data_IF_043619848570
#
_entry.id   IF_043619848570
#
_cell.length_a   1.000
_cell.length_b   1.000
_cell.length_c   1.000
_cell.angle_alpha   90.00
_cell.angle_beta   90.00
_cell.angle_gamma   90.00
#
_symmetry.space_group_name_H-M   'P 1'
#
loop_
_entity.id
_entity.type
_entity.pdbx_description
1 polymer ?
#
# COMPACT_ATOMS: atom_id res chain seq x y z
N UNK A 1 -0.82 -15.77 -45.92
CA UNK A 1 0.46 -16.76 -46.06
C UNK A 1 1.39 -16.26 -45.45
N UNK A 2 1.88 -17.16 -43.94
CA UNK A 2 3.10 -16.97 -43.43
C UNK A 2 3.74 -16.04 -42.12
N UNK A 3 3.19 -16.54 -41.02
CA UNK A 3 3.52 -16.14 -39.95
C UNK A 3 2.67 -16.64 -38.92
N UNK A 4 2.42 -17.94 -38.37
CA UNK A 4 1.86 -18.15 -37.24
C UNK A 4 3.23 -19.33 -36.77
N UNK A 5 4.02 -19.58 -35.67
CA UNK A 5 4.42 -20.14 -35.33
C UNK A 5 5.41 -19.41 -33.86
N UNK A 6 5.46 -20.08 -32.87
CA UNK A 6 6.23 -19.96 -32.03
C UNK A 6 5.80 -19.88 -30.83
N UNK A 7 4.96 -20.85 -30.04
CA UNK A 7 5.28 -20.70 -28.63
C UNK A 7 4.36 -22.12 -28.28
N UNK A 8 5.34 -23.26 -28.28
CA UNK A 8 4.73 -24.23 -27.90
C UNK A 8 6.68 -25.11 -26.80
N UNK A 9 6.50 -25.21 -25.69
CA UNK A 9 7.42 -25.69 -24.89
C UNK A 9 7.09 -26.04 -23.42
N UNK A 10 5.96 -26.87 -22.82
CA UNK A 10 5.83 -27.54 -21.72
C UNK A 10 5.51 -28.29 -22.03
N UNK A 11 6.67 -29.55 -21.57
CA UNK A 11 6.42 -30.64 -21.35
C UNK A 11 5.85 -30.97 -20.30
N UNK A 12 4.64 -31.78 -19.79
CA UNK A 12 4.10 -32.82 -18.70
C UNK A 12 4.35 -33.94 -19.09
N UNK A 13 4.89 -34.50 -18.00
CA UNK A 13 5.06 -36.17 -18.54
C UNK A 13 3.76 -36.75 -18.19
N UNK A 14 3.46 -37.56 -19.25
CA UNK A 14 2.44 -38.57 -19.23
C UNK A 14 2.51 -39.57 -18.63
N UNK A 15 0.84 -39.92 -17.64
CA UNK A 15 1.25 -41.66 -17.71
C UNK A 15 0.62 -41.57 -16.05
N UNK A 16 -0.90 -41.96 -15.74
CA UNK A 16 -0.98 -42.92 -14.77
C UNK A 16 -2.45 -43.13 -15.68
N UNK A 17 -3.01 -44.48 -15.79
CA UNK A 17 -4.37 -44.72 -16.16
C UNK A 17 -5.16 -44.73 -15.07
N UNK A 18 -6.66 -44.47 -15.50
CA UNK A 18 -8.11 -44.77 -14.90
C UNK A 18 -8.65 -46.07 -14.69
N UNK A 19 -8.80 -46.72 -13.60
CA UNK A 19 -9.24 -48.28 -13.71
C UNK A 19 -10.63 -47.67 -12.74
N UNK A 20 -11.67 -48.32 -12.81
CA UNK A 20 -12.82 -47.94 -12.44
C UNK A 20 -12.93 -48.80 -11.05
N UNK A 21 -13.74 -48.05 -10.15
CA UNK A 21 -14.82 -48.71 -9.04
C UNK A 21 -15.60 -49.56 -9.22
N UNK A 22 -15.39 -50.56 -7.89
CA UNK A 22 -16.78 -51.22 -7.92
C UNK A 22 -17.53 -50.61 -6.59
N UNK A 23 -18.65 -50.79 -6.74
CA UNK A 23 -19.88 -50.90 -5.61
C UNK A 23 -19.64 -51.92 -4.25
N UNK A 24 -20.26 -51.61 -3.14
CA UNK A 24 -20.18 -52.21 -2.03
C UNK A 24 -19.10 -53.14 -1.19
N UNK A 25 -19.39 -52.63 0.20
CA UNK A 25 -19.31 -53.51 1.49
C UNK A 25 -18.81 -52.70 2.80
N UNK A 26 -19.96 -52.80 3.25
CA UNK A 26 -19.86 -52.42 5.04
C UNK A 26 -18.26 -53.10 5.70
N UNK A 27 -17.37 -52.74 6.63
CA UNK A 27 -16.66 -53.39 7.26
C UNK A 27 -16.11 -52.15 8.37
N UNK A 28 -16.84 -52.20 9.26
CA UNK A 28 -15.42 -52.62 10.79
C UNK A 28 -14.24 -51.30 10.54
N UNK A 29 -14.41 -50.67 11.65
CA UNK A 29 -13.02 -50.13 12.33
C UNK A 29 -12.33 -50.92 12.77
N UNK A 30 -10.97 -51.54 12.43
CA UNK A 30 -10.07 -51.19 14.04
C UNK A 30 -8.36 -51.36 13.04
N UNK A 31 -7.35 -50.58 13.68
CA UNK A 31 -5.90 -50.77 13.54
C UNK A 31 -5.19 -50.58 12.16
N UNK A 32 -4.26 -49.72 12.01
CA UNK A 32 -3.21 -49.76 11.62
C UNK A 32 -2.16 -48.37 11.17
N UNK A 33 -1.50 -48.06 12.44
CA UNK A 33 -0.14 -47.75 12.04
C UNK A 33 0.42 -47.08 10.68
N UNK A 34 0.69 -46.29 11.14
CA UNK A 34 2.25 -45.03 10.42
C UNK A 34 2.45 -45.59 8.74
N UNK A 35 2.54 -44.53 8.21
CA UNK A 35 3.53 -44.24 7.19
C UNK A 35 3.95 -42.64 7.08
N UNK A 36 5.14 -42.57 7.23
CA UNK A 36 5.96 -41.70 7.04
C UNK A 36 5.77 -40.81 5.56
N UNK A 37 5.43 -39.29 5.78
CA UNK A 37 5.63 -38.35 4.15
C UNK A 37 6.08 -37.07 4.97
N UNK A 38 7.27 -37.06 4.76
CA UNK A 38 8.84 -35.80 4.86
C UNK A 38 7.79 -34.64 4.24
N UNK A 39 7.19 -33.48 4.70
CA UNK A 39 6.54 -32.57 4.57
C UNK A 39 7.84 -31.32 4.61
N UNK A 40 8.19 -30.57 4.40
CA UNK A 40 9.41 -29.50 3.94
C UNK A 40 8.97 -28.66 5.03
N UNK A 41 9.16 -28.11 6.47
CA UNK A 41 8.85 -27.53 7.70
C UNK A 41 8.68 -25.68 6.81
N UNK A 42 7.41 -25.55 7.14
CA UNK A 42 7.00 -23.99 6.87
C UNK A 42 7.39 -23.37 8.51
N UNK A 43 7.64 -22.05 8.67
CA UNK A 43 8.56 -22.03 10.04
C UNK A 43 7.36 -21.76 10.82
N UNK A 44 6.67 -22.33 11.48
CA UNK A 44 6.04 -22.17 12.54
C UNK A 44 6.53 -21.99 14.23
N UNK A 45 6.30 -21.01 15.08
CA UNK A 45 6.28 -20.35 15.89
C UNK A 45 5.67 -21.28 16.66
N UNK A 46 6.22 -22.33 17.24
CA UNK A 46 5.17 -23.40 18.01
C UNK A 46 6.24 -23.88 19.12
N UNK A 47 5.56 -23.60 20.26
CA UNK A 47 6.08 -24.04 21.75
C UNK A 47 6.04 -25.49 21.65
N UNK A 48 7.27 -26.06 21.42
CA UNK A 48 7.37 -27.49 21.36
C UNK A 48 7.46 -27.72 23.15
N UNK A 49 6.25 -28.55 23.63
CA UNK A 49 6.07 -28.97 25.01
C UNK A 49 6.21 -31.09 24.92
N UNK A 50 7.68 -31.00 25.60
CA UNK A 50 7.77 -32.50 25.51
C UNK A 50 6.72 -33.05 26.93
N UNK A 51 5.91 -33.90 26.72
CA UNK A 51 5.15 -34.86 27.62
C UNK A 51 5.83 -35.84 27.84
N UNK A 52 6.54 -35.73 29.07
CA UNK A 52 7.25 -37.37 29.75
C UNK A 52 5.80 -37.40 30.65
N UNK A 53 5.98 -39.22 30.56
CA UNK A 53 4.41 -39.49 31.62
C UNK A 53 5.37 -39.98 33.11
N UNK A 54 5.13 -39.38 34.05
CA UNK A 54 5.50 -40.04 35.17
C UNK A 54 4.31 -40.35 35.77
N UNK A 55 4.18 -41.20 36.66
CA UNK A 55 3.08 -41.94 37.29
C UNK A 55 2.30 -40.98 38.10
N UNK A 56 0.65 -40.49 37.17
CA UNK A 56 -0.07 -39.72 37.45
C UNK A 56 -0.24 -38.40 37.94
N UNK A 57 0.49 -37.76 37.56
CA UNK A 57 0.81 -36.24 36.90
C UNK A 57 1.76 -35.88 36.43
N UNK A 58 0.92 -34.55 35.56
CA UNK A 58 1.85 -34.42 33.85
C UNK A 58 2.39 -33.42 34.84
N UNK A 59 3.26 -33.22 34.32
CA UNK A 59 4.35 -31.76 34.67
C UNK A 59 5.32 -30.88 33.38
N UNK A 60 4.36 -30.24 32.84
CA UNK A 60 4.88 -29.15 32.24
C UNK A 60 6.34 -28.51 32.40
N UNK A 61 7.28 -29.37 31.44
CA UNK A 61 8.92 -29.07 31.66
C UNK A 61 9.14 -27.70 30.70
N UNK A 62 9.16 -26.36 30.37
CA UNK A 62 9.84 -25.94 29.30
C UNK A 62 11.08 -25.89 28.89
N UNK A 63 11.11 -26.35 27.96
CA UNK A 63 12.89 -26.58 27.43
C UNK A 63 13.45 -25.64 26.70
N UNK A 64 13.47 -24.40 27.54
CA UNK A 64 14.44 -23.26 27.36
C UNK A 64 15.41 -23.47 28.49
N UNK A 65 16.20 -23.69 27.89
CA UNK A 65 17.75 -23.71 28.73
C UNK A 65 18.12 -22.74 28.71
N UNK A 66 18.28 -21.21 29.96
CA UNK A 66 19.38 -20.48 29.38
C UNK A 66 18.40 -18.92 28.75
N UNK A 67 17.03 -18.65 28.92
CA UNK A 67 17.35 -17.31 28.85
C UNK A 67 16.07 -17.43 30.63
N UNK A 68 16.66 -16.08 31.17
CA UNK A 68 15.41 -15.48 31.94
C UNK A 68 14.15 -15.16 31.15
N UNK A 69 12.64 -15.56 32.38
CA UNK A 69 11.97 -15.66 31.84
C UNK A 69 11.24 -13.85 31.32
N UNK A 70 12.53 -12.85 32.10
CA UNK A 70 12.03 -11.56 31.88
C UNK A 70 12.77 -10.87 30.90
N UNK A 71 13.09 -11.45 29.89
CA UNK A 71 13.42 -10.81 28.38
C UNK A 71 12.85 -11.17 27.00
N UNK A 72 11.61 -11.85 27.79
CA UNK A 72 10.40 -11.62 26.00
C UNK A 72 10.09 -10.09 25.67
N UNK A 73 11.34 -9.70 25.32
CA UNK A 73 10.97 -8.18 24.74
C UNK A 73 9.64 -8.45 23.72
N UNK A 74 8.80 -8.25 24.02
CA UNK A 74 7.62 -7.49 23.25
C UNK A 74 7.22 -6.87 22.20
N UNK A 75 7.17 -6.59 21.38
CA UNK A 75 6.77 -5.46 20.70
C UNK A 75 5.48 -4.71 20.80
N UNK A 76 5.65 -3.46 21.18
CA UNK A 76 4.64 -2.66 21.94
C UNK A 76 3.74 -1.80 21.40
N UNK A 77 2.84 -1.64 21.51
CA UNK A 77 1.68 -0.93 19.87
C UNK A 77 2.71 1.10 20.65
N UNK A 78 3.09 0.71 21.68
CA UNK A 78 3.89 2.19 21.76
C UNK A 78 4.80 2.19 21.25
N UNK A 79 5.79 1.15 20.98
CA UNK A 79 6.63 1.11 20.32
C UNK A 79 6.69 1.57 19.10
N UNK A 80 5.83 0.90 18.30
CA UNK A 80 4.97 1.62 17.14
C UNK A 80 4.58 2.97 16.82
N UNK A 81 3.94 3.22 17.60
CA UNK A 81 3.37 4.42 17.66
C UNK A 81 4.77 5.55 17.59
N UNK A 82 5.66 5.09 18.15
CA UNK A 82 6.88 6.09 18.58
C UNK A 82 7.90 6.24 17.08
N UNK A 83 7.81 4.82 16.37
CA UNK A 83 8.01 4.65 15.08
C UNK A 83 7.57 5.31 13.93
N UNK A 84 6.35 5.17 13.84
CA UNK A 84 5.34 6.02 12.97
C UNK A 84 5.57 7.42 12.87
N UNK A 85 5.95 7.94 14.24
CA UNK A 85 5.71 9.21 14.39
C UNK A 85 7.24 9.96 14.29
N UNK A 86 8.46 9.04 14.18
CA UNK A 86 9.44 9.38 13.77
C UNK A 86 9.82 9.07 12.24
N UNK A 87 9.09 8.34 11.98
CA UNK A 87 9.05 7.87 10.23
C UNK A 87 8.66 9.59 9.51
N UNK A 88 7.38 10.02 9.76
CA UNK A 88 6.80 11.06 9.75
C UNK A 88 7.48 12.24 9.67
N UNK A 89 8.11 12.70 11.00
CA UNK A 89 8.57 13.98 11.34
C UNK A 89 10.03 13.72 10.66
N UNK A 90 10.60 12.91 10.40
CA UNK A 90 11.71 12.35 9.41
C UNK A 90 12.91 13.06 11.09
N UNK A 91 12.44 13.79 12.69
CA UNK A 91 13.21 14.06 13.55
C UNK A 91 12.87 13.04 14.87
N UNK A 92 13.85 12.78 15.69
CA UNK A 92 13.50 12.51 16.95
C UNK A 92 13.01 13.89 17.96
N UNK A 93 13.47 15.00 17.42
CA UNK A 93 12.71 16.12 18.37
C UNK A 93 11.66 16.15 18.40
N UNK A 94 11.31 16.83 16.94
CA UNK A 94 9.74 16.64 16.57
C UNK A 94 8.75 15.66 17.02
N UNK A 95 9.40 14.15 16.67
CA UNK A 95 8.79 13.23 16.95
C UNK A 95 8.07 13.03 18.82
N UNK A 96 9.67 13.22 19.72
CA UNK A 96 9.34 13.69 21.10
C UNK A 96 8.70 14.46 21.12
N UNK A 97 8.32 15.86 20.60
CA UNK A 97 7.49 17.14 21.09
C UNK A 97 6.27 16.51 20.52
N UNK A 98 5.14 15.93 19.59
CA UNK A 98 4.26 15.30 18.98
C UNK A 98 3.99 13.96 20.33
N UNK A 99 4.25 13.44 20.50
CA UNK A 99 3.97 12.06 21.22
C UNK A 99 4.32 12.68 23.01
N UNK A 100 4.73 13.94 23.48
CA UNK A 100 4.73 14.55 24.63
C UNK A 100 5.60 13.43 25.45
N UNK A 101 7.13 13.34 25.37
CA UNK A 101 7.86 12.67 25.93
C UNK A 101 9.58 13.52 25.68
N UNK A 102 10.15 12.61 26.64
CA UNK A 102 11.69 13.21 26.13
C UNK A 102 12.11 12.46 25.42
N UNK A 103 13.19 13.37 24.38
CA UNK A 103 13.85 12.55 22.86
C UNK A 103 14.80 11.20 23.41
N UNK A 104 14.94 11.30 24.63
CA UNK A 104 16.21 9.73 24.94
C UNK A 104 14.85 8.94 25.36
N UNK A 105 13.68 8.74 26.01
CA UNK A 105 12.98 7.67 25.42
C UNK A 105 12.63 7.24 24.44
N UNK A 106 12.30 8.47 23.94
CA UNK A 106 12.08 7.80 22.25
C UNK A 106 13.01 7.24 21.50
N UNK A 107 14.33 8.21 21.67
CA UNK A 107 15.50 6.91 21.19
C UNK A 107 15.96 5.75 21.68
N UNK A 108 15.51 5.72 23.18
CA UNK A 108 15.86 4.14 23.54
C UNK A 108 14.51 3.60 23.33
N UNK A 109 13.02 3.61 23.10
CA UNK A 109 12.41 2.65 22.19
C UNK A 109 12.17 2.17 20.72
N UNK A 110 12.97 3.58 19.75
CA UNK A 110 13.44 2.88 19.01
C UNK A 110 14.70 1.78 18.58
N UNK A 111 15.67 2.00 19.51
CA UNK A 111 16.88 1.16 19.69
C UNK A 111 16.36 -0.49 20.17
N UNK A 112 15.27 -0.26 20.97
CA UNK A 112 14.46 -1.45 21.24
C UNK A 112 13.68 -2.34 20.42
N UNK A 113 13.22 -0.90 19.65
CA UNK A 113 12.02 -1.63 18.27
C UNK A 113 13.36 -2.40 17.51
N UNK A 114 14.44 -1.44 17.20
CA UNK A 114 15.46 -2.13 16.08
C UNK A 114 16.11 -3.49 16.62
N UNK A 115 16.55 -3.44 17.64
CA UNK A 115 16.62 -4.98 18.75
C UNK A 115 16.02 -6.13 18.40
N UNK A 116 14.87 -5.57 18.40
CA UNK A 116 13.94 -6.92 18.61
C UNK A 116 13.59 -7.77 17.44
N UNK A 117 13.27 -6.56 16.43
CA UNK A 117 13.47 -6.93 14.63
C UNK A 117 14.70 -7.39 14.19
N UNK A 118 15.57 -6.97 14.79
CA UNK A 118 16.31 -7.48 14.51
C UNK A 118 17.61 -6.69 12.87
N UNK A 119 16.88 -5.74 12.64
CA UNK A 119 17.56 -4.72 11.43
C UNK A 119 17.57 -3.75 11.78
N UNK A 120 17.92 -2.54 11.38
CA UNK A 120 17.56 -0.95 11.36
C UNK A 120 17.17 -0.26 10.62
N UNK A 121 16.01 0.29 11.11
CA UNK A 121 14.67 0.65 10.61
C UNK A 121 15.35 2.01 9.92
N UNK A 122 16.05 2.78 10.64
CA UNK A 122 16.41 4.30 10.09
C UNK A 122 17.87 4.60 9.82
N UNK A 123 17.75 5.31 8.90
CA UNK A 123 19.50 5.94 8.66
C UNK A 123 20.06 7.06 9.58
N UNK A 124 20.82 7.63 10.20
CA UNK A 124 20.96 8.84 10.50
C UNK A 124 21.76 9.10 9.90
N UNK A 125 21.78 10.54 9.39
CA UNK A 125 22.26 11.72 8.94
C UNK A 125 22.46 12.76 9.66
N UNK A 126 23.18 14.17 9.20
CA UNK A 126 23.49 15.30 9.29
C UNK A 126 22.46 15.95 9.58
N UNK A 127 21.37 15.87 9.05
CA UNK A 127 19.84 16.57 8.35
C UNK A 127 18.71 15.93 8.89
N UNK A 128 19.10 15.15 9.70
CA UNK A 128 17.88 14.24 10.82
C UNK A 128 17.92 12.49 10.56
N UNK A 129 16.83 12.34 10.73
CA UNK A 129 16.93 10.35 10.33
C UNK A 129 15.97 9.96 9.08
N UNK A 130 16.18 9.35 8.58
CA UNK A 130 15.20 8.77 6.80
C UNK A 130 15.22 7.22 7.45
N UNK A 131 14.12 6.66 6.73
CA UNK A 131 13.79 5.50 6.78
C UNK A 131 14.84 4.32 5.66
N UNK A 132 15.61 3.46 6.30
CA UNK A 132 15.82 2.37 5.47
C UNK A 132 14.71 2.00 4.54
N UNK A 133 15.11 0.68 3.67
CA UNK A 133 14.56 -0.03 2.86
C UNK A 133 13.75 -1.27 3.89
N UNK A 134 14.13 -1.73 4.48
CA UNK A 134 13.44 -2.05 6.12
C UNK A 134 12.59 -1.61 6.84
N UNK A 135 12.91 -0.43 7.03
CA UNK A 135 11.83 0.89 8.07
C UNK A 135 10.67 1.11 6.57
N UNK A 136 10.97 1.24 5.76
CA UNK A 136 9.69 1.44 4.87
C UNK A 136 9.07 0.05 4.65
N UNK A 137 9.43 -1.32 4.56
CA UNK A 137 8.53 -2.33 4.64
C UNK A 137 7.84 -2.24 6.24
N UNK A 138 8.45 -2.47 7.20
CA UNK A 138 7.77 -2.45 8.56
C UNK A 138 6.83 -1.28 8.81
N UNK A 139 7.09 0.19 8.40
CA UNK A 139 6.22 1.52 8.36
C UNK A 139 4.70 0.86 7.86
N UNK A 140 4.45 0.17 6.50
CA UNK A 140 3.54 -0.74 6.31
C UNK A 140 3.07 -0.82 6.81
N UNK A 141 3.17 -2.11 7.06
CA UNK A 141 2.82 -3.29 8.62
C UNK A 141 2.49 -3.04 9.74
N UNK A 142 3.23 -1.70 10.35
CA UNK A 142 3.21 -0.44 11.34
C UNK A 142 1.85 -0.16 11.80
N UNK A 143 1.28 0.75 10.24
CA UNK A 143 0.06 1.35 10.36
C UNK A 143 -1.17 0.29 9.84
N UNK A 144 -0.46 -1.28 9.58
CA UNK A 144 -1.93 -2.15 9.62
C UNK A 144 -1.79 -2.70 11.06
N UNK A 145 -0.61 -2.35 11.72
CA UNK A 145 -1.24 -3.56 13.21
C UNK A 145 -1.99 -2.36 14.12
N UNK A 146 -1.80 -0.96 13.90
CA UNK A 146 -2.68 0.17 14.93
C UNK A 146 -4.37 0.30 14.06
N UNK A 147 -4.33 0.18 12.94
CA UNK A 147 -4.88 -0.08 12.35
C UNK A 147 -6.13 -1.45 12.49
N UNK A 148 -5.26 -2.60 12.84
CA UNK A 148 -6.37 -3.73 13.33
C UNK A 148 -6.77 -3.69 14.73
N UNK A 149 -5.78 -3.15 15.51
CA UNK A 149 -6.17 -2.79 16.75
C UNK A 149 -7.57 -1.94 17.04
N UNK A 150 -7.46 -0.85 16.69
CA UNK A 150 -7.96 0.61 16.06
C UNK A 150 -9.74 -0.43 16.00
N UNK A 151 -9.82 -1.62 14.56
CA UNK A 151 -11.35 -1.50 14.18
C UNK A 151 -11.24 -2.84 14.94
N UNK A 152 -10.56 -3.64 16.15
CA UNK A 152 -11.17 -4.64 17.04
C UNK A 152 -11.98 -3.98 18.34
N UNK A 153 -11.39 -2.40 18.75
CA UNK A 153 -11.96 -1.30 19.70
C UNK A 153 -13.32 -1.35 19.17
N UNK A 154 -13.21 -0.80 18.04
CA UNK A 154 -14.76 -0.47 17.20
C UNK A 154 -15.79 -1.73 17.03
N UNK A 155 -15.46 -3.10 16.61
CA UNK A 155 -16.28 -4.07 16.81
C UNK A 155 -16.83 -4.67 17.71
N UNK A 156 -16.43 -3.70 19.32
CA UNK A 156 -17.14 -4.08 20.01
C UNK A 156 -17.58 -3.43 20.32
N UNK A 157 -17.66 -1.86 19.89
CA UNK A 157 -18.77 -0.98 20.14
C UNK A 157 -19.63 -0.97 19.13
N UNK A 158 -19.96 -1.82 18.09
CA UNK A 158 -20.38 -1.33 17.02
C UNK A 158 -21.37 -2.72 16.36
N UNK A 159 -22.60 -2.90 16.51
CA UNK A 159 -23.45 -4.12 15.89
C UNK A 159 -23.33 -4.28 14.51
N UNK A 160 -22.08 -3.87 13.73
CA UNK A 160 -22.05 -4.24 12.72
C UNK A 160 -22.59 -5.33 11.68
N UNK A 161 -23.11 -6.80 12.47
CA UNK A 161 -23.49 -8.01 12.17
C UNK A 161 -24.66 -7.60 11.34
N UNK A 162 -25.39 -6.36 10.59
CA UNK A 162 -26.14 -6.38 9.79
C UNK A 162 -26.28 -5.84 8.56
N UNK A 163 -24.91 -5.40 8.55
CA UNK A 163 -24.60 -4.92 6.79
C UNK A 163 -24.16 -5.59 5.65
N UNK A 164 -24.97 -6.10 5.49
CA UNK A 164 -24.45 -7.25 3.99
C UNK A 164 -25.04 -6.44 2.81
N UNK A 165 -24.85 -7.22 1.75
CA UNK A 165 -24.70 -6.62 0.25
C UNK A 165 -23.64 -6.88 -0.86
N UNK A 166 -23.77 -5.68 -1.72
CA UNK A 166 -22.69 -5.74 -2.69
C UNK A 166 -22.58 -4.21 -3.15
N UNK A 167 -20.99 -4.08 -2.87
CA UNK A 167 -20.73 -2.45 -3.06
C UNK A 167 -20.24 -3.00 -4.92
N UNK A 168 -20.39 -1.92 -5.66
CA UNK A 168 -19.48 -2.03 -6.83
C UNK A 168 -19.16 -0.73 -6.90
N UNK A 169 -17.96 -0.61 -7.00
CA UNK A 169 -17.09 0.40 -6.75
C UNK A 169 -16.13 0.93 -7.85
N UNK A 170 -16.14 1.79 -9.04
CA UNK A 170 -15.36 2.24 -9.88
C UNK A 170 -13.98 2.73 -9.63
N UNK A 171 -13.30 2.50 -10.67
CA UNK A 171 -12.02 3.39 -10.09
C UNK A 171 -11.07 3.73 -11.40
N UNK A 172 -9.78 4.48 -11.34
CA UNK A 172 -9.29 4.53 -12.61
C UNK A 172 -7.71 3.92 -11.94
N UNK A 173 -6.97 3.65 -13.15
CA UNK A 173 -5.58 3.11 -13.00
C UNK A 173 -4.86 3.35 -11.79
N UNK A 174 -4.20 4.50 -11.74
CA UNK A 174 -3.93 5.74 -10.92
C UNK A 174 -4.18 5.18 -9.64
N UNK A 175 -5.69 5.68 -9.27
CA UNK A 175 -6.18 5.71 -7.88
C UNK A 175 -6.01 3.70 -7.47
N UNK A 176 -6.32 2.73 -8.33
CA UNK A 176 -6.25 1.21 -8.15
C UNK A 176 -4.56 0.51 -7.56
N UNK A 177 -4.07 1.33 -8.53
CA UNK A 177 -2.43 1.19 -7.79
C UNK A 177 -2.28 1.40 -6.81
N UNK A 178 -2.23 2.79 -6.14
CA UNK A 178 -1.70 3.60 -5.14
C UNK A 178 -3.04 3.64 -4.03
N UNK A 179 -4.03 3.26 -4.21
CA UNK A 179 -4.66 4.61 -3.13
C UNK A 179 -5.49 3.27 -2.90
N UNK A 180 -6.43 2.22 -3.34
CA UNK A 180 -8.14 1.54 -3.10
C UNK A 180 -7.37 0.30 -2.61
N UNK A 181 -6.14 -0.30 -2.34
CA UNK A 181 -5.80 -1.25 -1.77
C UNK A 181 -5.93 -1.08 0.09
N UNK A 182 -5.77 0.02 0.44
CA UNK A 182 -5.84 0.33 2.06
C UNK A 182 -7.39 0.37 2.13
N UNK A 183 -7.78 1.23 1.48
CA UNK A 183 -9.56 1.75 1.84
C UNK A 183 -10.26 0.38 1.42
N UNK A 184 -10.15 -0.39 0.51
CA UNK A 184 -10.81 -1.59 0.81
C UNK A 184 -10.57 -2.74 1.63
N UNK A 185 -9.46 -2.64 1.97
CA UNK A 185 -8.51 -3.48 3.08
C UNK A 185 -9.18 -3.36 4.31
N UNK A 186 -9.70 -1.94 4.74
CA UNK A 186 -10.05 -1.21 6.02
C UNK A 186 -11.80 -1.82 5.96
N UNK A 187 -12.30 -1.25 5.02
CA UNK A 187 -13.54 -1.16 4.77
C UNK A 187 -13.97 -2.99 4.91
N UNK A 188 -13.42 -3.23 3.97
CA UNK A 188 -13.17 -4.83 4.45
C UNK A 188 -13.59 -5.77 6.15
N UNK A 189 -12.68 -5.25 6.47
CA UNK A 189 -12.67 -5.32 8.03
C UNK A 189 -13.49 -4.89 8.73
N UNK A 190 -13.91 -3.49 8.42
CA UNK A 190 -15.17 -3.22 9.29
C UNK A 190 -16.12 -3.82 8.75
N UNK A 191 -17.05 -4.37 7.03
CA UNK A 191 -17.50 -4.81 6.99
C UNK A 191 -18.07 -6.09 6.57
N UNK A 192 -17.28 -6.84 7.40
CA UNK A 192 -16.89 -8.92 6.22
C UNK A 192 -17.80 -9.46 5.80
N UNK A 193 -19.56 -8.78 6.09
CA UNK A 193 -20.62 -9.55 5.13
C UNK A 193 -20.74 -8.61 3.95
N UNK A 194 -20.10 -8.03 3.04
CA UNK A 194 -20.17 -6.58 2.25
C UNK A 194 -19.37 -7.68 1.03
N UNK A 195 -19.78 -7.85 -0.08
CA UNK A 195 -18.84 -8.29 -1.13
C UNK A 195 -18.76 -7.21 -1.60
N UNK A 196 -17.21 -6.83 -1.96
CA UNK A 196 -17.02 -5.92 -2.79
C UNK A 196 -16.76 -6.04 -4.22
N UNK A 197 -17.52 -5.08 -5.43
CA UNK A 197 -16.68 -5.48 -6.78
C UNK A 197 -16.42 -4.32 -7.58
N UNK A 198 -15.17 -4.51 -7.65
CA UNK A 198 -14.28 -3.22 -8.59
C UNK A 198 -14.72 -3.28 -10.03
N UNK A 199 -14.47 -2.25 -10.68
CA UNK A 199 -14.39 -1.79 -11.84
C UNK A 199 -13.26 -0.78 -12.09
N UNK A 200 -12.28 -1.53 -13.00
CA UNK A 200 -11.30 -0.10 -13.93
C UNK A 200 -11.34 -0.42 -14.60
N UNK A 201 -11.68 1.06 -15.10
CA UNK A 201 -11.45 1.63 -16.71
C UNK A 201 -11.21 3.21 -16.50
N UNK A 202 -11.69 3.55 -17.60
CA UNK A 202 -11.13 5.07 -18.25
C UNK A 202 -12.21 5.79 -17.66
N UNK A 203 -11.95 7.30 -16.76
CA UNK A 203 -12.62 8.05 -16.15
C UNK A 203 -14.28 8.57 -16.57
N UNK A 204 -14.32 8.76 -18.33
CA UNK A 204 -15.39 9.11 -18.44
C UNK A 204 -16.41 7.58 -18.73
N UNK A 205 -15.90 6.70 -18.83
CA UNK A 205 -16.52 4.94 -18.68
C UNK A 205 -17.15 5.52 -17.20
N UNK A 206 -16.66 5.33 -16.42
CA UNK A 206 -16.72 5.36 -14.86
C UNK A 206 -17.61 6.50 -14.46
N UNK A 207 -17.73 7.71 -14.81
CA UNK A 207 -18.53 8.82 -14.42
C UNK A 207 -20.07 8.51 -15.34
N UNK A 208 -19.96 7.76 -16.91
CA UNK A 208 -20.64 7.48 -17.12
C UNK A 208 -21.81 6.22 -16.20
N UNK A 209 -21.31 5.32 -16.06
CA UNK A 209 -21.92 4.32 -15.20
C UNK A 209 -22.22 4.84 -13.76
N UNK A 210 -21.45 5.87 -13.16
CA UNK A 210 -22.01 6.35 -11.82
C UNK A 210 -23.44 7.38 -12.20
N UNK A 211 -23.49 7.84 -13.00
CA UNK A 211 -24.36 9.00 -13.69
C UNK A 211 -25.68 7.67 -14.37
N UNK A 212 -25.90 6.65 -14.52
CA UNK A 212 -26.72 5.36 -14.64
C UNK A 212 -27.50 4.81 -13.97
N UNK A 213 -26.13 4.82 -12.66
CA UNK A 213 -26.58 3.92 -11.42
C UNK A 213 -26.03 2.56 -11.71
N UNK A 214 -25.33 1.91 -12.51
CA UNK A 214 -24.26 0.71 -12.73
C UNK A 214 -23.77 0.80 -11.89
N UNK A 215 -22.86 1.49 -11.09
CA UNK A 215 -21.96 1.49 -10.21
C UNK A 215 -22.26 2.20 -8.90
N UNK A 216 -22.03 2.00 -7.74
CA UNK A 216 -22.67 3.04 -6.50
C UNK A 216 -21.83 4.02 -5.95
N UNK A 217 -20.53 3.99 -6.04
CA UNK A 217 -19.28 4.93 -5.86
C UNK A 217 -17.83 4.75 -6.60
N UNK A 218 -17.75 5.97 -7.10
CA UNK A 218 -16.30 6.23 -7.51
C UNK A 218 -15.15 6.26 -6.36
N UNK A 219 -14.20 6.02 -6.56
CA UNK A 219 -12.72 6.23 -6.00
C UNK A 219 -11.59 6.87 -7.12
N UNK A 220 -12.01 8.30 -7.47
CA UNK A 220 -11.36 8.70 -8.55
C UNK A 220 -10.76 10.18 -8.29
N UNK A 221 -10.00 10.52 -9.07
CA UNK A 221 -8.90 11.69 -9.24
C UNK A 221 -10.39 12.83 -9.73
N UNK A 222 -10.65 13.49 -9.04
CA UNK A 222 -11.66 14.92 -8.68
C UNK A 222 -11.21 15.86 -9.51
N UNK A 223 -10.19 16.06 -9.52
CA UNK A 223 -9.49 17.28 -10.26
C UNK A 223 -10.05 17.50 -11.76
N UNK A 224 -10.05 15.63 -12.23
CA UNK A 224 -10.45 15.51 -13.95
C UNK A 224 -11.91 15.18 -14.17
N UNK A 225 -12.96 15.70 -13.28
CA UNK A 225 -13.76 15.31 -13.26
C UNK A 225 -14.58 16.30 -14.49
N UNK A 226 -15.33 15.96 -15.29
CA UNK A 226 -16.13 16.78 -16.28
C UNK A 226 -17.33 17.02 -15.89
N UNK A 227 -18.37 15.48 -15.59
CA UNK A 227 -19.51 15.43 -14.84
C UNK A 227 -19.97 15.80 -13.46
N UNK A 228 -19.58 17.30 -13.23
CA UNK A 228 -19.58 17.82 -12.02
C UNK A 228 -21.46 18.24 -11.04
N UNK A 229 -22.41 18.13 -12.40
CA UNK A 229 -23.28 18.59 -12.25
C UNK A 229 -24.24 17.68 -11.72
N UNK A 230 -24.11 16.61 -12.22
CA UNK A 230 -24.46 15.33 -11.61
C UNK A 230 -24.26 14.12 -11.28
N UNK A 231 -22.92 14.49 -10.57
CA UNK A 231 -22.14 13.51 -9.64
C UNK A 231 -21.96 14.56 -8.27
N UNK A 232 -22.21 13.59 -7.35
CA UNK A 232 -21.54 14.49 -5.95
C UNK A 232 -20.24 14.00 -5.47
N UNK A 233 -19.13 14.73 -4.78
CA UNK A 233 -17.89 14.60 -4.41
C UNK A 233 -17.42 14.45 -3.18
N UNK A 234 -16.36 14.11 -2.80
CA UNK A 234 -15.72 14.84 -1.80
C UNK A 234 -14.28 14.12 -1.60
N UNK A 235 -13.25 14.93 -1.53
CA UNK A 235 -12.05 14.65 -1.57
C UNK A 235 -11.26 14.23 -0.13
N UNK A 236 -10.68 13.40 -0.43
CA UNK A 236 -9.95 12.29 0.43
C UNK A 236 -8.26 12.96 0.87
N UNK A 237 -8.29 13.10 -0.13
CA UNK A 237 -6.81 12.76 0.18
C UNK A 237 -6.12 14.48 -1.46
N UNK A 238 -5.13 15.39 -1.14
CA UNK A 238 -4.45 16.26 -1.64
C UNK A 238 -3.13 15.41 -1.74
N UNK A 239 -2.57 15.09 -3.39
CA UNK A 239 -1.51 14.72 -3.86
C UNK A 239 -0.37 15.89 -4.82
N UNK A 240 0.10 16.40 -4.04
CA UNK A 240 1.38 17.49 -4.89
C UNK A 240 2.12 16.89 -5.87
N UNK A 241 2.17 17.77 -7.31
CA UNK A 241 3.13 17.09 -7.45
C UNK A 241 4.83 17.00 -7.47
N UNK A 242 5.66 16.25 -7.28
CA UNK A 242 6.82 16.36 -7.43
C UNK A 242 8.19 16.45 -8.67
N UNK A 243 8.58 16.56 -8.51
CA UNK A 243 9.56 16.16 -9.67
C UNK A 243 10.62 15.40 -9.57
N UNK A 244 10.40 13.81 -9.82
CA UNK A 244 11.41 12.36 -9.94
C UNK A 244 12.63 12.69 -10.54
N UNK A 245 13.94 12.69 -9.87
CA UNK A 245 15.45 12.47 -10.27
C UNK A 245 16.20 11.27 -10.07
N UNK A 246 16.79 10.83 -11.04
CA UNK A 246 18.04 9.86 -10.40
C UNK A 246 18.56 10.38 -9.26
N UNK A 247 19.19 9.84 -8.76
CA UNK A 247 19.84 9.73 -6.96
C UNK A 247 21.32 10.89 -7.19
N UNK A 248 21.59 11.36 -8.69
CA UNK A 248 23.15 11.71 -8.78
C UNK A 248 22.78 12.86 -9.96
N UNK A 249 21.43 13.70 -9.72
CA UNK A 249 20.91 14.26 -10.28
C UNK A 249 21.41 16.06 -10.28
N UNK A 250 21.69 16.63 -11.09
CA UNK A 250 22.88 17.96 -10.60
C UNK A 250 21.35 18.76 -10.21
N UNK A 251 20.05 18.97 -10.80
CA UNK A 251 18.98 19.64 -10.02
C UNK A 251 19.03 19.17 -8.58
N UNK A 252 19.81 17.62 -8.44
CA UNK A 252 19.34 17.90 -6.51
C UNK A 252 20.69 18.88 -5.55
N UNK A 253 21.58 19.55 -6.29
CA UNK A 253 22.06 20.69 -5.87
C UNK A 253 21.58 22.15 -6.19
N UNK A 254 20.45 22.13 -6.29
CA UNK A 254 20.03 23.42 -6.61
C UNK A 254 19.42 23.71 -4.90
N UNK A 255 19.09 24.86 -4.25
CA UNK A 255 18.21 25.23 -3.19
C UNK A 255 16.47 25.63 -3.43
N UNK A 256 16.23 25.47 -4.56
CA UNK A 256 15.18 25.38 -5.29
C UNK A 256 15.46 25.21 -7.03
N UNK A 257 13.87 24.12 -7.23
CA UNK A 257 13.99 24.30 -8.90
C UNK A 257 12.51 24.57 -9.24
N UNK A 258 12.47 25.14 -10.27
CA UNK A 258 11.53 25.56 -10.79
C UNK A 258 10.96 25.30 -12.20
N UNK A 259 9.64 25.24 -12.93
CA UNK A 259 9.15 24.71 -13.79
C UNK A 259 10.29 24.92 -15.17
N UNK A 260 10.97 25.98 -15.27
CA UNK A 260 11.50 26.45 -16.38
C UNK A 260 12.82 25.46 -16.21
N UNK A 261 13.67 24.85 -14.98
CA UNK A 261 14.93 24.23 -14.58
C UNK A 261 14.21 22.92 -15.45
N UNK A 262 12.99 22.61 -14.98
CA UNK A 262 12.69 20.73 -15.37
C UNK A 262 12.36 20.96 -16.70
N UNK A 263 12.18 22.06 -17.79
CA UNK A 263 11.81 22.18 -18.92
C UNK A 263 13.05 21.86 -19.70
N UNK A 264 14.46 22.15 -19.21
CA UNK A 264 15.72 21.99 -20.02
C UNK A 264 16.28 20.70 -19.94
N UNK A 265 15.75 19.60 -19.11
CA UNK A 265 15.97 18.01 -18.74
C UNK A 265 14.87 17.34 -20.00
N UNK A 266 15.65 16.29 -20.25
CA UNK A 266 14.70 14.97 -21.15
C UNK A 266 13.77 14.73 -19.96
N UNK A 267 12.49 15.12 -20.52
CA UNK A 267 11.32 14.39 -19.46
C UNK A 267 10.73 13.09 -19.93
N UNK A 268 10.24 11.98 -19.17
CA UNK A 268 9.53 11.23 -19.38
C UNK A 268 8.04 11.33 -19.16
N UNK A 269 7.32 11.56 -19.72
CA UNK A 269 5.75 11.73 -19.59
C UNK A 269 5.05 10.76 -18.87
N UNK A 270 4.02 10.26 -17.78
CA UNK A 270 3.12 9.50 -17.94
C UNK A 270 1.83 9.46 -18.58
N UNK A 271 1.35 8.80 -18.98
CA UNK A 271 0.02 8.76 -20.42
C UNK A 271 -0.98 7.57 -19.93
N UNK A 272 -1.35 7.88 -18.71
CA UNK A 272 -2.51 7.42 -18.04
C UNK A 272 -3.46 8.32 -17.43
N UNK A 273 -4.31 8.11 -16.99
CA UNK A 273 -5.49 8.62 -16.17
C UNK A 273 -5.68 9.99 -16.53
N UNK A 274 -5.53 10.39 -17.51
CA UNK A 274 -5.32 11.85 -18.18
C UNK A 274 -4.06 12.78 -17.49
N UNK A 275 -3.22 12.40 -17.27
CA UNK A 275 -2.08 13.01 -16.86
C UNK A 275 -1.21 13.54 -18.03
N UNK A 276 -0.92 13.24 -18.94
CA UNK A 276 -0.43 13.77 -20.77
C UNK A 276 -1.27 14.58 -20.63
N UNK A 277 -2.50 15.29 -20.75
CA UNK A 277 -3.61 16.41 -21.13
C UNK A 277 -3.41 17.17 -19.60
N UNK A 278 -2.86 16.78 -19.04
CA UNK A 278 -2.90 17.94 -17.58
C UNK A 278 -1.20 18.26 -17.49
N UNK A 279 -0.15 17.42 -17.86
CA UNK A 279 1.20 18.43 -17.97
C UNK A 279 0.70 19.07 -19.36
N UNK A 280 0.83 18.85 -20.24
CA UNK A 280 0.24 19.66 -21.39
C UNK A 280 -0.29 21.32 -20.86
N UNK A 281 -1.58 21.42 -20.39
CA UNK A 281 -2.14 22.62 -19.85
C UNK A 281 -0.86 23.08 -18.92
N UNK A 282 -0.76 22.34 -18.03
CA UNK A 282 0.82 23.13 -16.84
C UNK A 282 2.02 23.68 -17.65
N UNK A 283 2.13 23.03 -18.82
CA UNK A 283 3.40 23.43 -19.84
C UNK A 283 2.64 25.00 -20.55
N UNK A 284 1.85 24.72 -20.82
CA UNK A 284 1.14 25.68 -21.79
C UNK A 284 0.89 26.80 -21.11
N UNK A 285 0.21 26.89 -20.14
CA UNK A 285 0.45 27.57 -18.88
C UNK A 285 1.21 28.33 -18.37
N UNK A 286 2.85 27.68 -18.62
CA UNK A 286 3.79 28.47 -18.18
C UNK A 286 4.47 28.98 -18.95
N UNK A 287 4.01 29.03 -20.33
CA UNK A 287 4.79 29.29 -21.16
C UNK A 287 5.96 28.62 -21.91
N UNK A 288 6.00 27.19 -21.59
CA UNK A 288 7.77 26.31 -22.11
C UNK A 288 7.07 25.06 -22.80
N UNK A 289 8.18 24.45 -23.27
CA UNK A 289 7.67 23.77 -24.28
C UNK A 289 9.20 22.42 -23.51
N UNK A 290 8.94 21.04 -22.70
CA UNK A 290 10.20 20.73 -22.34
C UNK A 290 9.96 19.84 -23.84
N UNK A 291 10.94 19.02 -23.42
CA UNK A 291 11.45 18.34 -24.42
C UNK A 291 10.83 16.67 -23.96
N UNK A 292 9.83 16.00 -24.26
CA UNK A 292 9.83 15.13 -23.55
C UNK A 292 10.09 13.96 -25.00
N UNK A 293 11.29 13.07 -24.55
CA UNK A 293 12.04 12.36 -24.55
C UNK A 293 11.31 10.29 -24.60
N UNK A 294 9.77 10.62 -23.79
CA UNK A 294 9.60 9.00 -24.10
C UNK A 294 7.87 9.48 -23.05
N UNK A 295 7.05 8.31 -23.86
CA UNK A 295 5.81 8.03 -23.12
C UNK A 295 5.40 6.89 -22.68
N UNK A 296 4.63 6.91 -21.14
CA UNK A 296 4.34 5.14 -21.06
C UNK A 296 3.27 5.23 -20.47
N UNK A 297 2.47 4.79 -20.24
CA UNK A 297 1.02 4.30 -19.54
C UNK A 297 1.79 3.58 -18.30
N UNK A 298 2.75 3.24 -17.60
CA UNK A 298 2.97 2.26 -16.80
C UNK A 298 3.95 3.43 -16.19
N UNK A 299 3.76 3.62 -14.41
CA UNK A 299 4.24 4.33 -13.23
C UNK A 299 5.31 3.68 -13.17
N UNK A 300 5.75 2.48 -13.20
CA UNK A 300 6.72 1.80 -12.52
C UNK A 300 7.69 1.84 -13.50
N UNK A 301 7.09 1.99 -15.31
CA UNK A 301 8.50 2.37 -16.05
C UNK A 301 9.14 3.81 -15.94
N UNK A 302 8.06 4.50 -16.17
CA UNK A 302 8.53 6.11 -15.48
C UNK A 302 9.52 5.75 -14.40
N UNK A 303 9.48 5.01 -13.26
CA UNK A 303 10.07 4.78 -12.11
C UNK A 303 11.42 4.17 -12.64
N UNK A 304 11.86 3.09 -13.31
CA UNK A 304 13.09 2.76 -13.72
C UNK A 304 13.55 3.72 -14.68
N UNK A 305 12.91 4.15 -15.98
CA UNK A 305 13.54 5.06 -16.70
C UNK A 305 13.99 6.43 -16.14
N UNK A 306 13.51 6.95 -14.80
CA UNK A 306 13.80 8.05 -14.12
C UNK A 306 15.42 7.08 -13.25
N UNK A 307 15.30 6.36 -12.92
CA UNK A 307 16.17 5.70 -11.96
C UNK A 307 17.83 5.67 -12.98
N UNK A 308 17.43 4.87 -13.65
CA UNK A 308 18.02 4.46 -14.86
C UNK A 308 18.90 5.83 -15.90
N UNK A 309 18.57 7.42 -15.47
CA UNK A 309 18.71 8.49 -15.66
C UNK A 309 18.82 9.07 -17.49
N UNK A 310 17.71 7.94 -17.62
CA UNK A 310 17.21 8.64 -19.01
C UNK A 310 16.26 9.86 -19.08
N UNK A 311 15.94 10.17 -18.03
CA UNK A 311 15.37 11.66 -17.89
C UNK A 311 14.63 11.87 -16.28
N UNK A 312 13.43 12.99 -16.37
CA UNK A 312 12.94 13.45 -14.79
C UNK A 312 11.44 12.93 -15.42
N UNK A 313 11.23 13.42 -14.41
CA UNK A 313 9.32 13.15 -14.62
C UNK A 313 9.06 13.75 -13.61
N UNK A 314 7.51 14.35 -13.97
CA UNK A 314 6.57 15.43 -12.47
C UNK A 314 5.22 14.52 -12.48
N UNK A 315 5.46 13.79 -11.25
CA UNK A 315 4.78 12.99 -10.89
C UNK A 315 3.83 13.46 -9.46
N UNK A 316 2.15 12.78 -9.36
CA UNK A 316 2.06 12.95 -8.09
C UNK A 316 2.43 12.07 -6.54
N UNK A 317 2.80 12.81 -5.94
CA UNK A 317 3.47 12.60 -4.71
C UNK A 317 2.96 10.75 -3.90
N UNK A 318 1.16 10.74 -4.23
CA UNK A 318 1.31 9.16 -3.84
C UNK A 318 1.42 8.44 -4.56
N UNK A 319 1.78 8.20 -6.01
CA UNK A 319 2.70 7.23 -6.76
C UNK A 319 4.28 7.43 -6.35
N UNK A 320 4.35 8.14 -5.36
CA UNK A 320 6.43 7.74 -4.97
C UNK A 320 6.36 6.47 -4.04
N UNK A 321 7.50 6.39 -4.93
CA UNK A 321 8.35 5.14 -3.88
C UNK A 321 9.74 5.62 -4.38
N UNK A 322 10.84 5.45 -3.30
CA UNK A 322 11.85 5.73 -3.41
C UNK A 322 13.13 4.67 -4.35
N UNK A 323 12.47 3.58 -4.55
CA UNK A 323 13.26 2.77 -5.27
C UNK A 323 12.50 2.36 -6.56
N UNK A 324 13.26 1.78 -7.64
CA UNK A 324 12.65 1.33 -8.72
C UNK A 324 12.60 -0.17 -9.11
N UNK A 325 12.23 -0.86 -9.59
CA UNK A 325 11.97 -2.56 -10.05
C UNK A 325 13.55 -3.43 -9.30
N UNK A 326 14.42 -2.44 -10.09
CA UNK A 326 15.83 -2.77 -10.64
C UNK A 326 16.43 -2.62 -9.00
N UNK A 327 16.04 -1.73 -8.06
CA UNK A 327 16.57 -1.35 -6.58
C UNK A 327 17.19 0.24 -6.71
N UNK A 328 17.33 0.76 -7.68
CA UNK A 328 17.77 1.86 -8.08
C UNK A 328 16.80 3.01 -7.23
N UNK A 329 17.79 4.02 -6.79
CA UNK A 329 17.30 5.14 -5.78
C UNK A 329 16.57 6.28 -6.93
N UNK A 330 15.63 6.83 -6.51
CA UNK A 330 14.67 7.57 -7.11
C UNK A 330 14.61 8.84 -6.21
N UNK A 331 15.15 10.39 -6.14
CA UNK A 331 14.57 11.10 -5.30
C UNK A 331 13.38 12.33 -5.82
N UNK A 332 12.78 12.82 -4.84
CA UNK A 332 11.60 13.26 -4.89
C UNK A 332 11.58 14.87 -4.57
N UNK A 333 11.41 15.44 -5.47
CA UNK A 333 11.83 17.46 -5.30
C UNK A 333 10.56 17.97 -5.18
N UNK A 334 10.64 19.24 -3.96
CA UNK A 334 9.39 19.83 -4.71
C UNK A 334 9.90 20.84 -5.54
N UNK A 335 8.65 21.57 -6.66
CA UNK A 335 8.85 22.35 -7.94
C UNK A 335 8.43 23.72 -7.46
N UNK A 336 9.18 25.12 -6.82
CA UNK A 336 8.71 25.91 -6.21
C UNK A 336 7.37 26.62 -6.72
N UNK A 337 7.58 26.54 -8.40
CA UNK A 337 6.28 27.72 -8.80
C UNK A 337 5.44 26.41 -9.41
N UNK A 338 5.05 25.56 -9.01
CA UNK A 338 4.08 24.51 -9.37
C UNK A 338 3.11 24.25 -8.01
N UNK A 339 2.06 24.92 -7.65
CA UNK A 339 1.14 24.53 -6.54
C UNK A 339 -0.16 23.72 -7.26
N UNK A 340 0.02 22.16 -8.14
CA UNK A 340 -1.21 22.15 -8.50
C UNK A 340 -1.21 21.06 -7.94
N UNK A 341 -2.20 20.56 -6.91
CA UNK A 341 -2.36 19.19 -6.86
C UNK A 341 -3.35 17.86 -7.34
N UNK A 342 -3.17 16.28 -7.42
CA UNK A 342 -4.04 15.62 -7.85
C UNK A 342 -5.02 15.16 -6.52
N UNK A 343 -5.97 15.36 -6.73
CA UNK A 343 -7.05 15.17 -5.65
C UNK A 343 -7.67 14.19 -5.72
N UNK A 344 -7.29 12.75 -4.90
CA UNK A 344 -8.35 11.94 -4.82
C UNK A 344 -9.26 12.05 -4.49
N UNK A 345 -10.58 11.41 -4.56
CA UNK A 345 -11.90 11.58 -3.77
C UNK A 345 -12.71 10.37 -3.98
N UNK A 346 -13.93 11.05 -3.51
CA UNK A 346 -15.29 9.79 -4.02
C UNK A 346 -16.19 10.55 -4.66
N UNK A 347 -16.70 9.68 -5.95
CA UNK A 347 -17.81 10.56 -6.66
C UNK A 347 -19.06 9.53 -6.50
N UNK A 348 -20.15 10.14 -6.32
CA UNK A 348 -21.27 9.54 -6.21
C UNK A 348 -22.55 9.89 -7.17
N UNK A 349 -23.33 9.58 -7.57
CA UNK A 349 -24.67 9.63 -8.19
C UNK A 349 -25.37 10.85 -7.14
N UNK A 350 -25.42 12.16 -7.59
CA UNK A 350 -26.57 13.17 -7.46
C UNK A 350 -27.76 13.15 -6.95
N UNK A 351 -28.99 13.45 -6.04
CA UNK A 351 -30.31 13.82 -6.98
C UNK A 351 -31.06 12.29 -6.34
N UNK A 352 -30.37 11.29 -6.37
CA UNK A 352 -30.91 9.88 -5.70
C UNK A 352 -31.15 9.83 -4.27
N UNK A 353 -31.59 9.11 -3.72
CA UNK A 353 -31.13 8.00 -2.11
C UNK A 353 -29.83 7.24 -2.61
N UNK A 354 -29.15 7.85 -1.86
CA UNK A 354 -27.47 7.23 -2.15
C UNK A 354 -28.03 5.47 -1.69
N UNK A 355 -27.39 4.31 -2.31
CA UNK A 355 -27.32 3.22 -2.32
C UNK A 355 -27.26 3.05 -0.64
N UNK A 356 -27.24 2.08 -0.19
CA UNK A 356 -27.47 1.42 1.74
C UNK A 356 -25.70 1.45 2.34
N UNK A 357 -25.08 0.95 1.05
CA UNK A 357 -23.70 0.39 1.36
C UNK A 357 -22.38 1.99 1.11
N UNK A 358 -23.31 3.18 0.83
CA UNK A 358 -22.09 4.25 0.14
C UNK A 358 -21.81 4.93 1.46
N UNK A 359 -23.20 5.05 2.19
CA UNK A 359 -22.87 5.68 3.24
C UNK A 359 -21.45 5.11 4.50
N UNK A 360 -21.33 3.76 4.67
CA UNK A 360 -20.94 2.94 5.13
C UNK A 360 -19.40 3.06 4.66
N UNK A 361 -19.33 3.21 3.16
CA UNK A 361 -17.87 3.30 2.80
C UNK A 361 -17.15 4.60 2.74
N UNK A 362 -18.00 5.83 2.31
CA UNK A 362 -17.56 6.88 2.97
C UNK A 362 -17.11 7.03 4.01
N UNK A 363 -17.85 6.62 5.55
CA UNK A 363 -17.47 6.44 6.55
C UNK A 363 -15.59 5.93 7.15
N UNK A 364 -15.79 5.06 6.51
CA UNK A 364 -14.35 4.31 6.16
C UNK A 364 -13.49 4.68 5.28
N UNK A 365 -13.83 5.63 4.60
CA UNK A 365 -12.63 6.53 3.52
C UNK A 365 -12.20 7.64 4.32
N UNK A 366 -13.48 8.15 4.84
CA UNK A 366 -13.06 9.80 6.03
C UNK A 366 -12.13 9.44 6.65
N UNK A 367 -11.90 8.31 7.66
CA UNK A 367 -11.11 7.66 8.25
C UNK A 367 -9.89 7.63 7.76
N UNK A 368 -9.26 8.62 7.44
CA UNK A 368 -8.00 8.84 7.02
C UNK A 368 -6.92 7.50 7.68
N UNK A 369 -6.19 7.10 6.74
CA UNK A 369 -5.25 6.11 7.94
C UNK A 369 -4.34 6.70 8.46
N UNK A 370 -4.22 6.83 9.28
CA UNK A 370 -3.25 7.16 10.88
C UNK A 370 -2.08 7.12 10.30
N UNK A 371 -1.67 8.14 9.35
CA UNK A 371 -0.29 8.13 9.24
C UNK A 371 -0.68 8.70 7.58
N UNK A 372 -1.12 9.88 7.41
CA UNK A 372 -1.44 10.83 5.92
C UNK A 372 0.42 10.55 5.68
N UNK A 373 0.78 10.46 4.34
CA UNK A 373 1.91 10.13 4.12
C UNK A 373 2.61 11.53 3.74
N UNK A 374 3.15 11.90 4.83
CA UNK A 374 3.64 13.41 4.74
C UNK A 374 4.49 13.12 3.24
N UNK A 375 5.12 13.53 2.64
CA UNK A 375 6.12 13.65 2.33
C UNK A 375 7.75 13.95 2.94
N UNK A 376 8.54 12.86 3.48
CA UNK A 376 9.43 12.74 4.20
C UNK A 376 10.15 14.39 2.99
N UNK A 377 10.72 15.69 3.65
CA UNK A 377 11.05 15.99 3.15
C UNK A 377 12.88 15.79 3.39
#
# INVERSE_FOLDING_TARGET
>A
MLLAALWRGSLLPLGCEAAPFPDNATAKVDDCCADEREQAPSPQWGLIVRVAPLKNRYTLQPIYKNRPLGSLLMMTLRQIRHFIAVAETGSISAAAQTAFISQSTLTLAIQQLEEEIGVSLFSRHAKGMTLTHQGHQFLRQAHLILATVDNAKRSLQQSTDQVAGQLIVGVTSLVAGYYLADLLTRFQRAYPNVEIRVMEDERPYIEHLLVSGEIDVGVLILSNLEDRHALQTEVLTHSPHRLWLPAQHPLLEHDSINLADVAREPLIQLNVDEMDRNAQRLWRGAGLQPKITLRTASTEAVRSLVAAGLGVSIQPDMTYRPWSLEGDIIEARPIADLNQTLDVGLAWRRGTARPALVDPFLTVAREQPHGGRKPSI
#
